data_IF_698961667551
#
_entry.id   IF_698961667551
#
_cell.length_a   1.000
_cell.length_b   1.000
_cell.length_c   1.000
_cell.angle_alpha   90.00
_cell.angle_beta   90.00
_cell.angle_gamma   90.00
#
_symmetry.space_group_name_H-M   'P 1'
#
loop_
_entity.id
_entity.type
_entity.pdbx_description
1 polymer ?
#
# COMPACT_ATOMS: atom_id res chain seq x y z
N UNK A 1 12.16 45.62 -6.13
CA UNK A 1 12.77 44.23 -7.29
C UNK A 1 11.65 43.79 -7.79
N UNK A 2 11.72 43.63 -9.07
CA UNK A 2 10.42 42.90 -9.58
C UNK A 2 10.70 41.24 -9.44
N UNK A 3 9.86 40.66 -8.70
CA UNK A 3 10.09 39.23 -8.37
C UNK A 3 9.81 38.25 -9.15
N UNK A 4 11.06 37.15 -9.68
CA UNK A 4 10.80 36.43 -10.70
C UNK A 4 10.30 35.94 -10.20
N UNK A 5 8.94 35.15 -11.17
CA UNK A 5 8.30 34.11 -10.25
C UNK A 5 8.44 33.02 -10.22
N UNK A 6 8.63 31.78 -9.44
CA UNK A 6 9.39 30.43 -9.52
C UNK A 6 8.81 29.60 -10.73
N UNK A 7 9.69 28.83 -11.33
CA UNK A 7 9.81 28.00 -12.32
C UNK A 7 8.84 27.00 -12.37
N UNK A 8 8.20 27.06 -11.67
CA UNK A 8 6.66 26.03 -11.95
C UNK A 8 6.20 26.85 -11.33
N UNK A 9 6.16 28.28 -11.75
CA UNK A 9 5.26 28.93 -12.22
C UNK A 9 4.76 30.02 -13.27
N UNK A 10 5.76 29.47 -13.98
CA UNK A 10 5.90 30.14 -15.20
C UNK A 10 4.78 30.22 -16.10
N UNK A 11 4.58 30.52 -17.32
CA UNK A 11 3.56 30.71 -18.43
C UNK A 11 3.53 29.51 -18.84
N UNK A 12 5.16 29.04 -19.36
CA UNK A 12 5.78 27.52 -19.94
C UNK A 12 5.35 26.51 -19.30
N UNK A 13 5.89 26.50 -18.36
CA UNK A 13 5.42 25.58 -17.16
C UNK A 13 3.63 25.49 -17.10
N UNK A 14 2.88 26.25 -16.75
CA UNK A 14 1.55 26.13 -16.63
C UNK A 14 1.01 25.60 -18.41
N UNK A 15 1.17 25.95 -18.91
CA UNK A 15 1.14 25.66 -20.88
C UNK A 15 1.37 23.90 -21.29
N UNK A 16 2.81 23.51 -20.73
CA UNK A 16 3.11 22.01 -20.30
C UNK A 16 2.08 21.44 -19.23
N UNK A 17 1.80 21.72 -18.40
CA UNK A 17 0.83 20.77 -17.44
C UNK A 17 -0.79 21.11 -18.16
N UNK A 18 -1.06 21.90 -18.71
CA UNK A 18 -2.35 22.09 -19.38
C UNK A 18 -1.94 20.88 -19.95
N UNK A 19 -1.34 21.19 -21.48
CA UNK A 19 -1.31 19.92 -22.16
C UNK A 19 -1.04 18.41 -21.98
N UNK A 20 -0.35 18.39 -21.16
CA UNK A 20 -0.39 16.90 -20.66
C UNK A 20 -1.98 16.82 -19.77
N UNK A 21 -2.37 17.19 -19.27
CA UNK A 21 -3.61 17.37 -18.36
C UNK A 21 -4.61 16.75 -19.43
N UNK A 22 -4.82 17.49 -20.87
CA UNK A 22 -5.99 17.18 -22.17
C UNK A 22 -5.26 16.19 -22.78
N UNK A 23 -3.67 15.47 -23.15
CA UNK A 23 -3.98 14.34 -23.35
C UNK A 23 -4.04 13.29 -22.19
N UNK A 24 -3.99 12.83 -21.40
CA UNK A 24 -4.57 12.36 -19.86
C UNK A 24 -6.08 12.07 -20.61
N UNK A 25 -6.56 13.40 -19.98
CA UNK A 25 -8.33 13.24 -20.18
C UNK A 25 -8.38 12.86 -21.71
N UNK A 26 -7.80 12.43 -22.75
CA UNK A 26 -7.91 12.22 -24.06
C UNK A 26 -7.74 10.89 -23.88
N UNK A 27 -7.24 10.51 -23.97
CA UNK A 27 -6.78 8.84 -23.26
C UNK A 27 -7.84 8.15 -22.15
N UNK A 28 -8.03 9.26 -21.34
CA UNK A 28 -9.57 8.58 -20.51
C UNK A 28 -10.70 8.47 -21.22
N UNK A 29 -10.78 9.50 -22.42
CA UNK A 29 -12.23 9.16 -22.62
C UNK A 29 -12.28 8.35 -24.12
N UNK A 30 -10.94 8.16 -24.74
CA UNK A 30 -10.77 7.00 -25.54
C UNK A 30 -10.71 5.64 -24.93
N UNK A 31 -10.45 5.40 -23.92
CA UNK A 31 -10.43 4.30 -23.11
C UNK A 31 -12.13 3.88 -22.59
N UNK A 32 -12.37 5.17 -22.10
CA UNK A 32 -14.21 4.53 -21.84
C UNK A 32 -14.97 4.43 -23.35
N UNK A 33 -14.77 5.34 -24.82
CA UNK A 33 -15.28 4.82 -25.87
C UNK A 33 -15.17 3.51 -26.24
N UNK A 34 -13.64 2.94 -25.85
CA UNK A 34 -13.41 1.57 -26.55
C UNK A 34 -14.11 0.43 -25.66
N UNK A 35 -14.30 0.99 -24.07
CA UNK A 35 -14.74 -0.26 -22.90
C UNK A 35 -16.39 -0.03 -23.58
N UNK A 36 -17.05 0.93 -24.05
CA UNK A 36 -18.28 1.26 -24.41
C UNK A 36 -18.59 0.55 -25.77
N UNK A 37 -17.48 0.14 -26.63
CA UNK A 37 -17.58 -0.20 -27.78
C UNK A 37 -17.24 -1.85 -27.59
N UNK A 38 -18.56 -2.48 -26.19
CA UNK A 38 -18.40 -3.84 -26.58
C UNK A 38 -18.43 -4.31 -27.40
N UNK A 39 -18.02 -5.73 -28.14
CA UNK A 39 -17.90 -6.17 -30.05
C UNK A 39 -19.31 -7.02 -29.72
N UNK A 40 -19.95 -6.43 -31.00
CA UNK A 40 -21.03 -6.82 -31.12
C UNK A 40 -21.22 -8.20 -31.69
N UNK A 41 -21.72 -8.84 -30.53
CA UNK A 41 -21.85 -10.55 -30.73
C UNK A 41 -23.19 -10.66 -31.41
N UNK A 42 -23.68 -9.85 -32.09
CA UNK A 42 -25.32 -9.34 -31.99
C UNK A 42 -25.90 -9.63 -33.44
N UNK A 43 -25.11 -9.57 -34.46
CA UNK A 43 -25.79 -9.77 -35.85
C UNK A 43 -25.63 -11.62 -36.35
N UNK A 44 -26.66 -11.77 -35.25
CA UNK A 44 -27.15 -13.48 -35.77
C UNK A 44 -27.46 -13.75 -37.49
N UNK A 45 -26.37 -14.85 -37.60
CA UNK A 45 -26.71 -15.63 -38.69
C UNK A 45 -28.33 -16.33 -38.27
N UNK A 46 -29.13 -16.43 -39.06
CA UNK A 46 -30.57 -17.48 -39.19
C UNK A 46 -29.96 -18.90 -38.37
N UNK A 47 -30.65 -19.03 -37.48
CA UNK A 47 -30.66 -19.91 -36.26
C UNK A 47 -30.26 -21.45 -36.70
N UNK A 48 -28.83 -22.23 -36.63
CA UNK A 48 -28.79 -23.49 -37.18
C UNK A 48 -28.38 -23.89 -35.61
N UNK A 49 -29.30 -25.18 -35.26
CA UNK A 49 -29.74 -25.29 -34.49
C UNK A 49 -28.53 -25.82 -33.17
N UNK A 50 -29.23 -25.36 -31.70
CA UNK A 50 -28.50 -25.40 -30.44
C UNK A 50 -27.65 -26.52 -30.17
N UNK A 51 -26.54 -26.60 -29.91
CA UNK A 51 -25.69 -27.45 -28.72
C UNK A 51 -26.22 -26.52 -27.83
N UNK A 52 -25.49 -27.60 -26.74
CA UNK A 52 -26.18 -27.19 -25.18
C UNK A 52 -24.97 -25.80 -24.59
N UNK A 53 -26.11 -25.40 -23.84
CA UNK A 53 -25.34 -24.14 -22.86
C UNK A 53 -23.98 -24.60 -22.30
N UNK A 54 -22.92 -23.93 -22.70
CA UNK A 54 -21.56 -23.90 -22.10
C UNK A 54 -21.70 -23.80 -20.24
N UNK A 55 -20.80 -23.81 -19.70
CA UNK A 55 -20.99 -23.67 -18.21
C UNK A 55 -20.96 -21.90 -18.25
N UNK A 56 -21.19 -21.45 -16.98
CA UNK A 56 -21.43 -20.18 -17.18
C UNK A 56 -19.46 -19.83 -15.99
N UNK A 57 -18.96 -18.95 -17.26
CA UNK A 57 -17.67 -18.33 -16.78
C UNK A 57 -17.58 -17.63 -15.21
N UNK A 58 -16.98 -18.24 -13.63
CA UNK A 58 -17.14 -18.10 -12.68
C UNK A 58 -17.06 -16.59 -12.82
N UNK A 59 -17.55 -15.47 -12.04
CA UNK A 59 -17.41 -14.03 -12.20
C UNK A 59 -16.15 -13.96 -11.65
N UNK A 60 -15.60 -12.45 -11.69
CA UNK A 60 -13.87 -12.31 -11.20
C UNK A 60 -14.53 -11.89 -9.68
N UNK A 61 -13.85 -12.29 -8.95
CA UNK A 61 -13.99 -11.83 -7.08
C UNK A 61 -13.77 -10.78 -7.10
N UNK A 62 -14.73 -9.99 -6.60
CA UNK A 62 -15.20 -8.63 -5.81
C UNK A 62 -13.68 -8.12 -5.33
N UNK A 63 -13.53 -7.44 -5.68
CA UNK A 63 -12.51 -6.67 -4.68
C UNK A 63 -12.57 -5.91 -3.39
N UNK A 64 -12.67 -6.76 -2.42
CA UNK A 64 -13.07 -6.16 -1.26
C UNK A 64 -12.01 -5.33 -0.40
N UNK A 65 -12.34 -4.14 -0.30
CA UNK A 65 -11.70 -3.28 0.08
C UNK A 65 -11.43 -3.20 1.70
N UNK A 66 -12.42 -3.69 2.36
CA UNK A 66 -12.55 -3.83 3.55
C UNK A 66 -11.58 -5.14 4.51
N UNK A 67 -11.07 -6.29 3.64
CA UNK A 67 -10.06 -7.28 3.64
C UNK A 67 -8.57 -6.64 3.17
N UNK A 68 -8.43 -5.44 3.00
CA UNK A 68 -6.90 -4.82 3.21
C UNK A 68 -7.15 -3.97 4.51
N UNK A 69 -6.42 -4.68 5.45
CA UNK A 69 -6.49 -3.51 6.86
C UNK A 69 -4.94 -2.89 6.54
N UNK A 70 -4.66 -1.69 7.79
CA UNK A 70 -4.67 -0.31 7.06
C UNK A 70 -3.14 -0.85 6.72
N UNK A 71 -2.31 -0.33 5.53
CA UNK A 71 -1.04 -0.38 5.16
C UNK A 71 -0.27 0.35 6.23
N UNK A 72 -0.38 1.68 6.66
CA UNK A 72 0.29 2.12 7.88
C UNK A 72 0.75 1.45 8.84
N UNK A 73 -0.34 0.53 9.51
CA UNK A 73 -0.19 -0.33 10.74
C UNK A 73 0.75 -1.70 10.26
N UNK A 74 0.59 -2.37 9.02
CA UNK A 74 1.84 -3.34 8.37
C UNK A 74 3.07 -3.07 7.86
N UNK A 75 3.28 -1.44 7.79
CA UNK A 75 4.57 -0.62 7.74
C UNK A 75 4.99 -0.48 8.77
N UNK A 76 4.13 -0.38 10.14
CA UNK A 76 4.97 0.23 11.43
C UNK A 76 5.08 -1.24 12.38
N UNK A 77 4.74 -2.34 11.62
CA UNK A 77 4.87 -3.39 12.21
C UNK A 77 6.32 -3.95 11.70
N UNK A 78 6.27 -3.66 10.05
CA UNK A 78 7.31 -3.88 9.64
C UNK A 78 8.58 -3.39 10.17
N UNK A 79 8.50 -2.29 9.78
CA UNK A 79 9.74 -1.04 10.63
C UNK A 79 9.97 -1.67 12.08
N UNK A 80 9.14 -2.00 12.97
CA UNK A 80 9.40 -2.14 14.34
C UNK A 80 9.99 -3.70 14.42
N UNK A 81 9.65 -4.53 13.42
CA UNK A 81 10.63 -6.01 13.49
C UNK A 81 11.87 -5.62 12.71
N UNK A 82 11.82 -5.33 11.66
CA UNK A 82 13.45 -4.69 11.46
C UNK A 82 14.07 -4.11 11.80
N UNK A 83 13.95 -3.11 12.94
CA UNK A 83 14.05 -1.83 14.25
C UNK A 83 14.84 -2.96 15.29
N UNK A 84 14.09 -3.98 15.51
CA UNK A 84 14.48 -5.32 16.62
C UNK A 84 15.52 -6.08 16.06
N UNK A 85 15.80 -6.58 14.96
CA UNK A 85 16.87 -7.46 14.06
C UNK A 85 18.10 -6.44 13.84
N UNK A 86 17.72 -5.14 13.46
CA UNK A 86 18.96 -4.00 13.57
C UNK A 86 19.65 -4.13 15.06
N UNK A 87 19.07 -3.86 15.76
CA UNK A 87 19.35 -3.82 17.62
C UNK A 87 19.80 -5.13 17.85
N UNK A 88 19.37 -6.35 17.51
CA UNK A 88 20.19 -7.65 17.39
C UNK A 88 21.52 -7.58 17.44
N UNK A 89 21.55 -7.26 15.69
CA UNK A 89 23.20 -6.99 15.11
C UNK A 89 24.09 -6.19 15.69
N UNK A 90 23.18 -4.82 16.18
CA UNK A 90 24.43 -4.09 16.86
C UNK A 90 24.80 -4.58 18.43
N UNK A 91 24.04 -5.47 19.21
CA UNK A 91 24.90 -6.05 20.36
C UNK A 91 25.42 -7.03 20.29
N UNK A 92 25.10 -8.23 19.26
CA UNK A 92 25.99 -8.72 18.71
C UNK A 92 27.39 -8.09 18.30
N UNK A 93 27.51 -7.07 17.43
CA UNK A 93 28.70 -6.17 16.55
C UNK A 93 29.50 -5.50 17.69
N UNK A 94 28.59 -5.10 19.31
CA UNK A 94 29.77 -4.97 20.19
C UNK A 94 30.56 -6.21 20.82
N UNK A 95 29.42 -6.78 21.88
CA UNK A 95 29.80 -7.52 22.03
C UNK A 95 31.15 -8.88 21.36
N UNK A 96 31.21 -8.50 19.93
CA UNK A 96 31.85 -9.46 19.14
C UNK A 96 33.28 -8.28 19.16
N UNK A 97 33.64 -6.94 19.56
CA UNK A 97 34.09 -6.40 19.60
C UNK A 97 34.88 -5.95 18.49
N UNK A 98 33.94 -5.88 17.71
CA UNK A 98 33.91 -5.23 16.18
C UNK A 98 33.97 -3.48 15.69
N UNK A 99 34.75 -3.27 14.72
CA UNK A 99 34.67 -1.50 14.91
C UNK A 99 33.77 -1.28 14.32
N UNK A 100 33.26 0.03 14.95
CA UNK A 100 32.23 0.77 14.64
C UNK A 100 31.82 0.99 13.44
N UNK A 101 32.68 1.30 12.45
CA UNK A 101 32.26 0.98 11.06
C UNK A 101 31.20 -0.63 10.46
N UNK A 102 32.05 -1.25 11.02
CA UNK A 102 31.63 -2.67 10.92
C UNK A 102 30.64 -3.29 11.67
N UNK A 103 30.19 -2.23 12.92
CA UNK A 103 29.01 -2.48 13.82
C UNK A 103 27.74 -2.19 13.07
N UNK A 104 27.84 -0.23 12.56
CA UNK A 104 26.98 0.18 11.95
C UNK A 104 26.53 -0.69 10.51
N UNK A 105 27.53 -1.06 9.52
CA UNK A 105 27.35 -1.85 8.23
C UNK A 105 26.45 -3.12 8.81
N UNK A 106 26.69 -3.93 9.64
CA UNK A 106 26.23 -5.06 10.52
C UNK A 106 24.78 -4.56 10.56
N UNK A 107 24.42 -3.60 11.67
CA UNK A 107 23.33 -2.61 12.00
C UNK A 107 22.08 -2.78 10.90
N UNK A 108 23.09 -2.11 9.80
CA UNK A 108 22.36 -1.48 8.45
C UNK A 108 21.48 -2.73 7.93
N UNK A 109 22.56 -3.95 7.57
CA UNK A 109 21.93 -4.93 6.56
C UNK A 109 21.31 -5.67 7.53
N UNK A 110 21.11 -5.58 8.60
CA UNK A 110 20.62 -6.69 9.39
C UNK A 110 18.85 -6.08 9.30
N UNK A 111 18.86 -4.59 9.60
CA UNK A 111 17.52 -3.65 9.12
C UNK A 111 17.14 -4.23 7.68
N UNK A 112 17.70 -4.01 6.45
CA UNK A 112 17.04 -4.61 5.37
C UNK A 112 16.95 -5.66 5.11
N UNK A 113 17.85 -7.05 5.57
CA UNK A 113 17.57 -8.12 5.62
C UNK A 113 15.98 -8.55 5.97
N UNK A 114 15.86 -8.14 7.48
CA UNK A 114 14.44 -7.95 8.01
C UNK A 114 13.46 -7.66 7.54
N UNK A 115 13.82 -6.39 6.85
CA UNK A 115 12.76 -5.86 6.28
C UNK A 115 12.23 -6.46 5.07
N UNK A 116 13.45 -6.77 4.39
CA UNK A 116 13.05 -7.74 2.97
C UNK A 116 12.35 -9.28 3.06
N UNK A 117 12.92 -9.78 4.24
CA UNK A 117 12.12 -11.01 4.47
C UNK A 117 11.19 -10.76 5.27
N UNK A 118 9.97 -9.48 5.32
CA UNK A 118 8.75 -9.53 6.36
C UNK A 118 7.96 -9.13 4.94
N UNK A 119 8.68 -8.79 3.44
CA UNK A 119 7.50 -9.00 2.40
C UNK A 119 7.40 -10.39 1.76
N UNK A 120 7.77 -11.60 2.44
CA UNK A 120 7.78 -12.85 1.31
C UNK A 120 6.61 -13.45 1.79
N UNK A 121 5.66 -13.88 1.07
CA UNK A 121 3.95 -14.87 1.15
C UNK A 121 4.10 -15.15 2.71
N UNK A 122 4.87 -16.24 3.55
CA UNK A 122 4.50 -16.52 4.58
C UNK A 122 4.74 -15.63 5.93
N UNK A 123 6.06 -14.26 5.46
CA UNK A 123 5.75 -13.56 6.74
C UNK A 123 5.20 -12.59 6.96
N UNK A 124 4.31 -12.30 5.32
CA UNK A 124 3.22 -11.09 4.84
C UNK A 124 2.01 -11.69 5.66
N UNK A 125 1.62 -12.92 5.91
CA UNK A 125 0.25 -13.15 7.03
C UNK A 125 0.91 -13.17 8.48
N UNK A 126 2.02 -13.13 8.88
CA UNK A 126 2.64 -13.02 10.09
C UNK A 126 2.15 -11.13 10.59
N UNK A 127 3.29 -10.64 9.03
CA UNK A 127 2.61 -8.97 9.59
C UNK A 127 1.05 -8.77 9.80
N UNK A 128 0.52 -9.04 8.63
CA UNK A 128 -0.90 -8.66 8.29
C UNK A 128 -1.23 -9.30 10.03
N UNK A 129 -1.48 -9.79 10.46
CA UNK A 129 -2.18 -10.63 11.81
C UNK A 129 -1.39 -9.85 13.11
N UNK A 130 -0.37 -9.47 13.60
CA UNK A 130 0.29 -8.52 14.24
C UNK A 130 0.07 -7.34 13.72
N UNK A 131 -0.51 -6.63 12.83
CA UNK A 131 -1.32 -5.84 12.54
C UNK A 131 -2.47 -5.74 12.61
N UNK A 132 -3.36 -6.48 12.87
CA UNK A 132 -4.37 -7.01 13.01
C UNK A 132 -4.49 -6.95 14.50
N UNK A 133 -3.81 -6.90 15.05
CA UNK A 133 -3.70 -7.55 16.81
C UNK A 133 -3.33 -5.92 17.17
N UNK A 134 -2.37 -5.46 16.63
CA UNK A 134 -2.06 -3.80 17.01
C UNK A 134 -3.16 -3.17 16.72
N UNK A 135 -3.93 -3.40 15.56
CA UNK A 135 -5.04 -2.53 16.14
C UNK A 135 -5.94 -2.64 17.22
N UNK A 136 -6.51 -3.82 17.59
CA UNK A 136 -7.26 -4.27 18.55
C UNK A 136 -6.88 -3.40 19.88
N UNK A 137 -4.79 -3.44 19.93
CA UNK A 137 -4.32 -3.07 21.01
C UNK A 137 -4.72 -1.68 21.12
N UNK A 138 -4.32 -0.48 19.92
CA UNK A 138 -4.96 0.38 20.36
C UNK A 138 -6.42 0.62 20.53
N UNK A 139 -7.07 0.15 20.02
CA UNK A 139 -8.84 0.44 19.75
C UNK A 139 -9.21 0.28 21.77
N UNK A 140 -8.78 -0.76 22.28
CA UNK A 140 -9.15 -1.33 24.00
C UNK A 140 -8.08 -0.13 24.42
N UNK A 141 -6.64 0.10 24.36
CA UNK A 141 -6.25 1.00 24.95
C UNK A 141 -6.54 2.65 25.12
N UNK A 142 -7.32 2.50 24.08
CA UNK A 142 -7.57 4.29 23.99
C UNK A 142 -9.20 4.06 24.35
N UNK A 143 -9.86 3.07 24.14
CA UNK A 143 -11.18 2.79 25.16
C UNK A 143 -11.11 3.07 26.62
N UNK A 144 -10.07 2.72 27.14
CA UNK A 144 -9.40 2.28 28.59
C UNK A 144 -8.73 3.95 28.98
N UNK A 145 -8.25 4.31 28.14
CA UNK A 145 -7.97 5.50 28.41
C UNK A 145 -8.97 6.63 28.59
N UNK A 146 -10.05 6.76 27.64
CA UNK A 146 -11.00 7.37 27.74
C UNK A 146 -12.11 7.25 29.03
N UNK A 147 -11.92 6.47 29.11
CA UNK A 147 -12.98 5.87 30.39
C UNK A 147 -12.50 6.10 31.67
N UNK A 148 -10.91 5.93 32.07
CA UNK A 148 -9.83 7.14 32.73
C UNK A 148 -10.42 8.18 33.07
N UNK A 149 -9.64 8.76 31.83
CA UNK A 149 -10.25 10.70 31.91
C UNK A 149 -12.25 10.91 32.14
N UNK A 150 -12.52 10.02 31.94
CA UNK A 150 -13.69 10.47 32.21
C UNK A 150 -14.08 10.14 33.79
N UNK A 151 -13.76 9.14 34.23
CA UNK A 151 -13.69 9.38 35.65
C UNK A 151 -13.43 10.34 36.67
N UNK A 152 -12.32 10.72 35.94
CA UNK A 152 -11.22 11.31 36.38
C UNK A 152 -11.96 12.77 36.25
N UNK A 153 -12.94 13.02 35.26
CA UNK A 153 -13.33 14.54 35.12
C UNK A 153 -14.51 14.65 35.62
N UNK A 154 -14.96 13.45 36.19
CA UNK A 154 -16.44 13.15 36.88
C UNK A 154 -16.83 13.55 38.53
N UNK A 155 -15.53 13.02 38.73
CA UNK A 155 -15.14 13.15 40.37
C UNK A 155 -15.03 14.92 40.67
#
# INVERSE_FOLDING_TARGET
>A
MPQTPPPFASDAWMFEQQARAELEAEAWRRLRQQLSTTPDFGTLPPPVATPAPAPARPAPPAFDAHRTGSAALKGLVRFAMAATGAYLAYVAGMDGQLGNFEVWLATGSAFVVVLALSAFQPLRGAVHAMAEAARWVLIVSLVIGLAWVFTHMSA
#
